data_IF_368871364674
#
_entry.id   IF_368871364674
#
_cell.length_a   1.000
_cell.length_b   1.000
_cell.length_c   1.000
_cell.angle_alpha   90.00
_cell.angle_beta   90.00
_cell.angle_gamma   90.00
#
_symmetry.space_group_name_H-M   'P 1'
#
loop_
_entity.id
_entity.type
_entity.pdbx_description
1 polymer ?
#
# COMPACT_ATOMS: atom_id res chain seq x y z
N UNK A 1 -9.92 -14.35 24.38
CA UNK A 1 -8.40 -14.09 23.94
C UNK A 1 -8.40 -12.23 23.63
N UNK A 2 -7.45 -11.76 23.50
CA UNK A 2 -7.07 -10.36 23.12
C UNK A 2 -6.73 -10.15 21.11
N UNK A 3 -7.18 -9.63 21.19
CA UNK A 3 -7.60 -9.36 19.60
C UNK A 3 -6.92 -8.12 19.42
N UNK A 4 -6.06 -7.37 18.18
CA UNK A 4 -5.81 -6.73 17.28
C UNK A 4 -6.76 -6.41 16.03
N UNK A 5 -7.44 -5.22 16.58
CA UNK A 5 -8.49 -4.25 15.67
C UNK A 5 -7.31 -3.46 14.82
N UNK A 6 -7.30 -3.58 13.65
CA UNK A 6 -5.98 -2.82 12.58
C UNK A 6 -6.86 -2.29 11.83
N UNK A 7 -6.98 -0.90 12.24
CA UNK A 7 -7.74 0.02 11.11
C UNK A 7 -6.82 0.76 10.06
N UNK A 8 -6.67 1.06 8.59
CA UNK A 8 -6.34 1.46 8.09
C UNK A 8 -6.39 3.48 8.50
N UNK A 9 -5.61 3.86 9.53
CA UNK A 9 -5.02 5.14 9.81
C UNK A 9 -4.02 5.98 9.66
N UNK A 10 -3.72 5.97 8.76
CA UNK A 10 -2.42 6.50 8.01
C UNK A 10 -2.04 7.82 7.72
N UNK A 11 -3.30 8.80 7.95
CA UNK A 11 -3.05 9.97 7.90
C UNK A 11 -4.38 10.74 8.37
N UNK A 12 -4.63 11.92 8.51
CA UNK A 12 -5.85 12.76 9.26
C UNK A 12 -6.71 12.96 8.39
N UNK A 13 -6.71 12.42 7.31
CA UNK A 13 -8.05 12.34 6.36
C UNK A 13 -8.62 11.33 6.29
N UNK A 14 -9.92 11.60 6.24
CA UNK A 14 -11.38 11.28 7.11
C UNK A 14 -11.49 10.11 5.92
N UNK A 15 -12.60 9.42 6.62
CA UNK A 15 -13.25 8.16 5.72
C UNK A 15 -14.35 8.49 4.78
N UNK A 16 -14.60 9.71 4.69
CA UNK A 16 -15.41 10.28 3.31
C UNK A 16 -14.73 10.86 2.78
N UNK A 17 -13.55 10.96 2.68
CA UNK A 17 -12.49 11.44 1.46
C UNK A 17 -12.07 10.14 1.10
N UNK A 18 -12.70 8.83 1.53
CA UNK A 18 -12.07 7.60 1.21
C UNK A 18 -10.57 6.88 1.84
N UNK A 19 -10.11 7.98 2.17
CA UNK A 19 -8.59 7.81 2.60
C UNK A 19 -8.19 7.01 3.69
N UNK A 20 -8.88 6.90 4.97
CA UNK A 20 -9.16 5.95 6.06
C UNK A 20 -10.19 5.26 6.51
N UNK A 21 -9.97 3.95 7.12
CA UNK A 21 -10.88 3.20 7.65
C UNK A 21 -12.37 4.19 8.21
N UNK A 22 -13.36 3.92 8.33
CA UNK A 22 -14.35 4.41 8.88
C UNK A 22 -14.69 4.10 10.35
N UNK A 23 -14.51 4.86 11.53
CA UNK A 23 -14.61 4.48 12.60
C UNK A 23 -16.04 3.85 13.34
N UNK A 24 -16.83 4.12 12.14
CA UNK A 24 -18.10 2.94 12.96
C UNK A 24 -17.60 1.91 12.34
N UNK A 25 -16.53 1.12 11.14
CA UNK A 25 -16.64 -0.33 10.87
C UNK A 25 -15.61 -0.53 11.87
N UNK A 26 -14.64 0.28 12.77
CA UNK A 26 -13.82 -0.08 13.74
C UNK A 26 -14.86 -0.08 14.94
N UNK A 27 -16.02 0.46 15.20
CA UNK A 27 -16.69 0.10 16.55
C UNK A 27 -17.51 -1.10 16.06
N UNK A 28 -18.16 -1.37 15.20
CA UNK A 28 -18.82 -2.11 14.78
C UNK A 28 -17.78 -3.59 14.89
N UNK A 29 -16.69 -3.77 14.53
CA UNK A 29 -16.12 -4.93 14.91
C UNK A 29 -15.41 -5.00 15.69
N UNK A 30 -14.83 -3.82 16.64
CA UNK A 30 -14.78 -4.42 18.15
C UNK A 30 -15.87 -4.32 19.19
N UNK A 31 -17.41 -4.52 18.54
CA UNK A 31 -18.48 -4.33 18.87
C UNK A 31 -18.72 -5.64 19.42
N UNK A 32 -18.43 -7.08 18.04
CA UNK A 32 -18.60 -8.23 17.72
C UNK A 32 -17.75 -8.83 18.31
N UNK A 33 -16.54 -8.33 18.56
CA UNK A 33 -15.65 -9.39 19.11
C UNK A 33 -15.71 -9.06 20.93
N UNK A 34 -16.54 -7.90 21.24
CA UNK A 34 -16.87 -8.19 22.76
C UNK A 34 -18.14 -8.99 23.15
N UNK A 35 -19.05 -8.91 22.12
CA UNK A 35 -20.00 -9.74 21.83
C UNK A 35 -19.22 -11.43 21.68
N UNK A 36 -18.40 -11.93 21.08
CA UNK A 36 -17.92 -12.97 21.26
C UNK A 36 -16.83 -12.97 22.14
N UNK A 37 -16.73 -12.67 23.36
CA UNK A 37 -15.79 -12.82 24.62
C UNK A 37 -14.54 -12.60 24.48
N UNK A 38 -14.51 -11.83 23.45
CA UNK A 38 -13.03 -11.12 23.37
C UNK A 38 -12.74 -10.15 23.37
N UNK A 39 -10.93 -9.74 24.07
CA UNK A 39 -10.78 -8.50 24.33
C UNK A 39 -9.96 -7.38 22.79
N UNK A 40 -10.77 -6.63 22.16
CA UNK A 40 -10.55 -6.23 21.56
C UNK A 40 -9.52 -4.90 21.33
N UNK A 41 -8.47 -4.60 20.77
CA UNK A 41 -7.43 -3.79 21.27
C UNK A 41 -7.19 -3.05 19.88
N UNK A 42 -7.53 -1.61 19.80
CA UNK A 42 -7.64 -1.06 18.60
C UNK A 42 -6.00 -0.20 18.42
N UNK A 43 -5.36 -0.71 17.36
CA UNK A 43 -4.08 -0.36 17.06
C UNK A 43 -3.65 -0.19 15.65
N UNK A 44 -2.50 0.62 15.39
CA UNK A 44 -2.25 0.89 14.43
C UNK A 44 -0.46 1.85 14.48
N UNK A 45 0.24 1.84 13.04
CA UNK A 45 1.43 2.47 13.41
C UNK A 45 1.26 3.82 12.10
N UNK A 46 0.50 4.73 11.87
CA UNK A 46 0.56 5.96 11.11
C UNK A 46 1.32 5.85 10.39
N UNK A 47 0.97 6.39 8.53
CA UNK A 47 2.45 6.52 7.90
C UNK A 47 2.57 8.52 8.27
N UNK A 48 1.88 9.09 8.08
CA UNK A 48 1.68 10.70 8.33
C UNK A 48 1.95 10.79 9.66
N UNK A 49 3.10 11.75 10.28
CA UNK A 49 3.82 11.51 11.60
C UNK A 49 4.56 11.07 12.00
N UNK A 50 5.79 10.27 10.72
CA UNK A 50 6.88 9.86 10.75
C UNK A 50 7.49 10.14 12.40
N UNK A 51 7.59 9.20 12.94
CA UNK A 51 8.63 9.10 14.47
C UNK A 51 8.49 9.64 15.44
N UNK A 52 8.02 10.96 15.65
CA UNK A 52 7.90 12.06 16.85
C UNK A 52 6.27 11.90 17.49
N UNK A 53 5.03 12.12 16.52
CA UNK A 53 3.57 12.65 17.03
C UNK A 53 2.84 11.78 16.28
N UNK A 54 2.59 10.19 16.64
CA UNK A 54 2.10 9.09 16.14
C UNK A 54 0.48 9.51 16.32
N UNK A 55 0.48 10.08 17.53
CA UNK A 55 -0.86 10.41 18.74
C UNK A 55 -1.61 11.22 17.70
N UNK A 56 -0.94 12.16 17.19
CA UNK A 56 -2.11 12.89 16.23
C UNK A 56 -2.84 12.82 15.03
N UNK A 57 -2.94 11.54 14.72
CA UNK A 57 -3.20 10.86 13.22
C UNK A 57 -4.74 10.03 14.32
N UNK A 58 -4.43 9.63 15.52
CA UNK A 58 -5.83 8.98 16.15
C UNK A 58 -6.32 10.16 16.82
N UNK A 59 -6.12 10.94 17.61
CA UNK A 59 -6.52 11.91 17.65
C UNK A 59 -7.70 12.93 16.37
N UNK A 60 -6.80 13.15 15.76
CA UNK A 60 -7.84 13.98 14.82
C UNK A 60 -8.43 13.53 13.66
N UNK A 61 -8.59 12.10 14.11
CA UNK A 61 -9.63 11.04 13.52
C UNK A 61 -10.90 10.54 14.68
N UNK A 62 -10.74 10.74 15.58
CA UNK A 62 -11.27 10.90 16.68
C UNK A 62 -11.16 9.29 16.94
N UNK A 63 -10.49 8.53 17.06
CA UNK A 63 -10.11 7.33 17.59
C UNK A 63 -10.01 7.10 18.78
N UNK A 64 -9.16 7.73 19.55
CA UNK A 64 -9.22 8.09 20.87
C UNK A 64 -10.94 8.16 21.69
N UNK A 65 -11.73 9.55 21.25
CA UNK A 65 -12.48 9.25 21.87
C UNK A 65 -13.30 8.10 21.68
N UNK A 66 -13.89 7.80 20.19
CA UNK A 66 -14.04 6.48 19.81
C UNK A 66 -14.06 5.50 20.90
N UNK A 67 -12.84 4.95 20.87
CA UNK A 67 -12.13 3.68 22.03
C UNK A 67 -12.05 4.01 23.35
N UNK A 68 -12.44 5.18 23.95
CA UNK A 68 -12.58 5.96 25.17
C UNK A 68 -14.58 5.73 25.50
N UNK A 69 -15.17 5.97 24.86
CA UNK A 69 -16.66 5.91 24.29
C UNK A 69 -16.84 4.46 24.13
N UNK A 70 -16.50 3.51 23.73
CA UNK A 70 -16.81 2.16 23.40
C UNK A 70 -15.98 1.35 24.73
N UNK A 71 -15.19 1.40 25.86
CA UNK A 71 -14.35 0.77 26.33
C UNK A 71 -13.72 -0.12 25.73
N UNK A 72 -12.82 0.19 24.90
CA UNK A 72 -11.80 0.07 24.16
C UNK A 72 -10.57 0.51 24.41
N UNK A 73 -9.45 -0.46 24.37
CA UNK A 73 -8.16 0.40 24.65
C UNK A 73 -7.58 0.45 23.43
N UNK A 74 -7.40 2.08 23.14
CA UNK A 74 -6.14 1.88 22.00
C UNK A 74 -4.84 2.08 22.06
N UNK A 75 -4.32 1.79 21.46
CA UNK A 75 -2.76 1.18 21.34
C UNK A 75 -1.93 2.16 20.38
N UNK A 76 -0.93 3.05 20.60
CA UNK A 76 -0.53 3.38 19.27
C UNK A 76 1.38 2.45 19.26
N UNK A 77 0.72 1.69 18.35
CA UNK A 77 1.91 0.54 17.85
C UNK A 77 3.15 1.11 18.12
N UNK A 78 3.11 2.26 17.40
CA UNK A 78 4.92 2.93 16.92
C UNK A 78 5.24 3.37 18.38
N UNK A 79 4.55 3.13 20.08
CA UNK A 79 5.16 3.67 21.02
C UNK A 79 6.04 2.27 21.61
N UNK A 80 5.51 0.86 21.25
CA UNK A 80 5.94 -0.59 21.57
C UNK A 80 7.84 -0.59 21.17
N UNK A 81 8.35 -1.56 21.48
CA UNK A 81 9.58 -1.68 21.09
C UNK A 81 9.22 -3.01 20.04
N UNK A 82 10.06 -2.51 19.18
CA UNK A 82 9.56 -3.85 17.28
C UNK A 82 10.98 -5.07 18.12
N UNK A 83 9.99 -5.89 17.64
CA UNK A 83 10.36 -7.41 17.82
C UNK A 83 10.87 -7.73 16.48
N UNK A 84 11.90 -8.58 15.91
CA UNK A 84 12.02 -9.00 14.79
C UNK A 84 11.77 -10.57 14.22
N UNK A 85 11.18 -10.42 13.40
CA UNK A 85 10.74 -11.96 12.80
C UNK A 85 11.44 -12.18 11.44
N UNK A 86 11.82 -12.95 11.77
CA UNK A 86 12.33 -13.94 10.24
C UNK A 86 11.65 -14.36 9.25
N UNK A 87 12.23 -14.02 8.07
CA UNK A 87 11.15 -14.79 7.13
C UNK A 87 12.13 -15.48 6.00
N UNK A 88 12.83 -16.46 6.11
CA UNK A 88 13.88 -17.05 5.48
C UNK A 88 13.54 -17.57 4.05
N UNK A 89 11.91 -17.31 3.54
CA UNK A 89 11.31 -17.81 2.61
C UNK A 89 10.91 -16.10 1.29
N UNK A 90 11.30 -15.21 2.26
CA UNK A 90 11.62 -13.79 1.43
C UNK A 90 12.62 -13.40 0.53
N UNK A 91 11.50 -12.72 -0.34
CA UNK A 91 12.57 -11.96 -1.54
C UNK A 91 13.10 -10.80 -1.82
N UNK A 92 12.44 -10.69 -0.80
CA UNK A 92 13.33 -9.06 -0.78
C UNK A 92 14.32 -8.60 0.03
N UNK A 93 13.88 -9.00 1.52
CA UNK A 93 14.38 -8.68 2.89
C UNK A 93 13.91 -10.01 3.87
N UNK A 94 14.76 -10.20 4.36
CA UNK A 94 14.56 -11.45 4.95
C UNK A 94 14.21 -11.20 5.92
N UNK A 95 14.08 -10.15 6.87
CA UNK A 95 13.53 -9.97 8.15
C UNK A 95 12.46 -8.63 8.36
N UNK A 96 11.63 -8.70 9.26
CA UNK A 96 10.42 -7.65 9.05
C UNK A 96 10.66 -6.89 10.80
N UNK A 97 10.22 -5.87 11.21
CA UNK A 97 10.17 -5.72 12.65
C UNK A 97 8.50 -4.92 12.70
N UNK A 98 8.33 -5.40 14.04
CA UNK A 98 6.75 -5.95 14.28
C UNK A 98 6.56 -5.00 15.60
N UNK A 99 5.62 -4.05 15.86
CA UNK A 99 4.52 -4.18 17.36
C UNK A 99 5.04 -5.31 18.19
N UNK A 100 5.09 -5.58 18.98
CA UNK A 100 4.87 -6.56 20.48
C UNK A 100 3.62 -7.17 20.05
N UNK A 101 2.95 -6.59 20.20
CA UNK A 101 1.41 -6.47 20.70
C UNK A 101 0.84 -7.60 19.34
N UNK A 102 1.41 -6.84 17.98
CA UNK A 102 0.76 -7.81 16.96
C UNK A 102 1.28 -9.16 16.55
N UNK A 103 2.41 -9.77 17.61
CA UNK A 103 2.64 -10.98 17.51
C UNK A 103 2.31 -11.96 18.53
N UNK A 104 2.09 -11.27 19.88
CA UNK A 104 1.73 -11.69 20.96
C UNK A 104 -0.21 -11.81 21.27
N UNK A 105 -0.80 -10.96 20.45
CA UNK A 105 -2.26 -10.95 20.55
C UNK A 105 -2.71 -12.43 19.86
N UNK A 106 -3.79 -12.82 20.36
CA UNK A 106 -4.91 -14.05 19.86
C UNK A 106 -4.82 -13.87 18.68
N UNK A 107 -4.90 -13.00 17.59
CA UNK A 107 -5.27 -12.66 16.73
C UNK A 107 -5.05 -11.69 16.15
N UNK A 108 -5.16 -11.04 14.80
CA UNK A 108 -5.43 -9.70 13.89
C UNK A 108 -6.64 -9.73 13.35
N UNK A 109 -7.33 -8.88 13.53
CA UNK A 109 -8.56 -8.50 12.60
C UNK A 109 -7.88 -7.58 11.93
N UNK A 110 -8.03 -7.47 11.04
CA UNK A 110 -7.40 -6.39 9.49
C UNK A 110 -8.42 -5.57 8.64
N UNK A 111 -8.37 -4.34 8.83
CA UNK A 111 -9.47 -3.63 8.42
C UNK A 111 -9.08 -2.93 7.46
N UNK A 112 -8.50 -2.84 6.08
CA UNK A 112 -8.18 -2.10 5.29
C UNK A 112 -9.56 -1.22 4.93
N UNK A 113 -8.68 -0.21 4.07
CA UNK A 113 -9.80 0.93 3.06
C UNK A 113 -9.92 0.58 1.64
N UNK A 114 -10.78 0.34 1.26
CA UNK A 114 -10.87 -0.47 -0.50
C UNK A 114 -10.41 1.35 -1.07
N UNK A 115 -8.86 1.11 -1.59
CA UNK A 115 -8.88 2.53 -2.06
C UNK A 115 -7.60 1.76 -3.24
N UNK A 116 -7.66 2.62 -4.32
CA UNK A 116 -6.60 2.69 -5.39
C UNK A 116 -5.22 3.91 -4.86
N UNK A 117 -4.00 2.67 -5.53
CA UNK A 117 -2.71 3.12 -5.08
C UNK A 117 -1.51 3.43 -6.25
N UNK A 118 -0.72 4.61 -6.36
CA UNK A 118 -0.17 4.95 -7.37
C UNK A 118 1.41 3.88 -7.85
N UNK A 119 1.71 3.41 -6.57
CA UNK A 119 2.90 2.64 -6.23
C UNK A 119 2.51 1.00 -6.27
N UNK A 120 1.15 1.04 -6.13
CA UNK A 120 0.88 -1.01 -6.04
C UNK A 120 -0.61 -1.29 -6.19
N UNK A 121 -1.54 0.02 -7.24
CA UNK A 121 -2.49 -0.57 -8.02
C UNK A 121 -3.49 -0.69 -7.01
N UNK A 122 -3.57 -1.09 -5.72
CA UNK A 122 -5.00 -1.09 -5.11
C UNK A 122 -4.03 -1.30 -3.69
N UNK A 123 -5.00 -0.49 -2.71
CA UNK A 123 -4.74 -0.65 -1.29
C UNK A 123 -6.02 -1.40 -0.87
N UNK A 124 -5.30 -2.35 -0.69
CA UNK A 124 -6.44 -4.11 0.44
C UNK A 124 -5.51 -4.48 1.31
N UNK A 125 -6.40 -5.67 1.81
CA UNK A 125 -5.99 -6.61 2.78
C UNK A 125 -4.60 -6.76 3.03
N UNK A 126 -3.60 -7.22 2.14
CA UNK A 126 -2.57 -7.30 1.89
C UNK A 126 -1.83 -5.96 2.34
N UNK A 127 -1.90 -5.15 2.05
CA UNK A 127 -1.00 -3.82 2.01
C UNK A 127 -1.09 -3.29 3.50
N UNK A 128 -2.46 -3.33 4.03
CA UNK A 128 -2.58 -3.09 5.12
C UNK A 128 -2.09 -3.36 5.99
N UNK A 129 -1.97 -4.85 6.03
CA UNK A 129 -0.15 -5.33 6.91
C UNK A 129 0.68 -4.54 7.45
N UNK A 130 1.46 -3.55 6.22
CA UNK A 130 2.32 -2.60 5.85
C UNK A 130 2.75 -1.79 7.00
N UNK A 131 0.97 -1.44 7.19
CA UNK A 131 1.00 -0.49 8.39
C UNK A 131 1.30 -0.77 10.01
N UNK A 132 2.37 -2.40 9.91
CA UNK A 132 2.32 -2.52 11.04
C UNK A 132 3.72 -2.54 11.11
N UNK A 133 4.37 -1.80 10.30
CA UNK A 133 5.89 -1.42 10.00
C UNK A 133 5.92 -0.13 10.69
N UNK A 134 6.74 -0.46 12.25
CA UNK A 134 7.01 0.61 12.93
C UNK A 134 8.66 1.95 12.68
N UNK A 135 8.07 3.03 12.98
CA UNK A 135 9.44 3.77 12.31
C UNK A 135 9.94 4.10 11.27
N UNK A 136 11.25 3.64 11.09
CA UNK A 136 11.95 3.77 10.28
C UNK A 136 11.25 3.37 8.81
N UNK A 137 11.05 2.48 8.97
CA UNK A 137 11.22 0.77 7.89
C UNK A 137 10.06 1.46 7.12
N UNK A 138 9.20 2.09 7.00
CA UNK A 138 8.06 2.24 5.98
C UNK A 138 8.93 3.16 4.52
N UNK A 139 9.70 3.99 5.31
CA UNK A 139 10.51 4.74 4.44
C UNK A 139 11.71 4.04 3.97
N UNK A 140 12.38 3.30 4.65
CA UNK A 140 13.38 2.24 4.31
C UNK A 140 13.25 1.65 3.45
N UNK A 141 12.06 0.56 3.04
CA UNK A 141 11.54 0.06 2.53
C UNK A 141 10.96 0.40 0.96
N UNK A 142 10.70 1.76 0.89
CA UNK A 142 10.73 2.40 -0.44
C UNK A 142 12.29 2.58 -0.80
N UNK A 143 12.91 3.04 -0.23
CA UNK A 143 14.90 2.96 -0.58
C UNK A 143 15.23 1.94 -1.06
N UNK A 144 15.21 0.84 -0.13
CA UNK A 144 15.50 -0.52 -0.65
C UNK A 144 14.72 -0.94 -1.73
N UNK A 145 13.91 -0.85 -2.46
CA UNK A 145 13.38 -1.31 -3.38
C UNK A 145 13.06 -0.05 -4.58
N UNK A 146 13.56 0.52 -4.53
CA UNK A 146 14.19 2.32 -4.98
C UNK A 146 12.25 2.38 -5.40
N UNK A 147 11.59 2.11 -4.90
CA UNK A 147 10.28 2.37 -5.95
C UNK A 147 9.59 1.80 -6.74
N UNK A 148 10.35 0.46 -6.90
CA UNK A 148 10.12 -0.20 -8.47
C UNK A 148 8.85 -1.01 -7.46
N UNK A 149 7.40 -0.64 -8.67
CA UNK A 149 6.70 -1.75 -8.09
C UNK A 149 6.63 -3.08 -8.18
N UNK A 150 7.08 -3.94 -8.82
CA UNK A 150 7.50 -5.32 -8.40
C UNK A 150 7.76 -5.64 -7.64
N UNK A 151 9.63 -4.76 -6.86
CA UNK A 151 9.98 -4.95 -5.58
C UNK A 151 9.45 -4.78 -4.45
N UNK A 152 8.33 -3.51 -4.62
CA UNK A 152 8.15 -3.30 -3.37
C UNK A 152 6.59 -4.02 -3.24
N UNK A 153 6.00 -4.69 -4.56
CA UNK A 153 5.31 -5.51 -4.69
C UNK A 153 5.57 -7.00 -3.73
N UNK A 154 6.81 -7.06 -4.14
CA UNK A 154 7.26 -8.65 -3.16
C UNK A 154 7.47 -8.81 -2.48
N UNK A 155 8.18 -7.27 -1.44
CA UNK A 155 8.10 -6.46 -0.18
C UNK A 155 6.68 -6.69 0.79
N UNK A 156 6.04 -6.53 0.29
CA UNK A 156 4.73 -6.72 0.49
C UNK A 156 4.19 -7.97 0.82
N UNK A 157 4.67 -8.84 -0.01
CA UNK A 157 4.30 -10.54 -0.12
C UNK A 157 5.03 -10.68 1.39
N UNK A 158 6.19 -10.65 1.31
CA UNK A 158 7.28 -11.38 2.21
C UNK A 158 6.78 -10.95 3.76
N UNK A 159 6.28 -9.50 3.57
CA UNK A 159 5.79 -9.03 4.73
C UNK A 159 4.39 -10.19 4.96
N UNK A 160 3.63 -10.07 3.97
CA UNK A 160 2.17 -11.00 4.45
C UNK A 160 2.41 -12.09 4.67
N UNK A 161 3.40 -12.91 4.15
CA UNK A 161 3.80 -14.26 4.76
C UNK A 161 4.65 -14.13 5.98
N UNK A 162 4.80 -13.25 6.43
CA UNK A 162 5.45 -13.35 7.72
C UNK A 162 4.57 -13.62 9.06
N UNK A 163 3.63 -12.46 8.70
CA UNK A 163 2.57 -12.07 9.66
C UNK A 163 0.96 -13.01 9.25
N UNK A 164 1.01 -13.62 8.39
CA UNK A 164 -0.51 -14.04 7.39
C UNK A 164 -1.27 -15.42 8.82
N UNK A 165 -0.45 -15.61 9.56
CA UNK A 165 -0.73 -16.84 10.76
C UNK A 165 -1.55 -15.77 11.60
N UNK A 166 -1.47 -14.63 11.71
CA UNK A 166 -1.84 -13.61 13.17
C UNK A 166 -3.00 -13.25 12.87
N UNK A 167 -3.36 -13.55 11.27
CA UNK A 167 -4.36 -12.84 10.95
C UNK A 167 -5.30 -13.69 10.66
N UNK A 168 -6.68 -13.45 11.63
CA UNK A 168 -7.82 -14.36 11.92
C UNK A 168 -9.04 -13.78 10.71
N UNK A 169 -9.33 -12.18 10.51
CA UNK A 169 -10.22 -12.15 9.93
C UNK A 169 -9.84 -10.54 9.18
N UNK A 170 -10.23 -10.12 7.89
CA UNK A 170 -9.66 -9.14 7.00
C UNK A 170 -11.67 -8.74 6.91
N UNK A 171 -11.89 -7.57 7.31
CA UNK A 171 -12.97 -6.69 7.14
C UNK A 171 -12.29 -5.64 6.12
N UNK A 172 -13.10 -5.53 5.21
CA UNK A 172 -12.63 -3.79 3.75
C UNK A 172 -13.78 -3.33 4.44
N UNK A 173 -13.62 -2.15 4.54
CA UNK A 173 -14.20 -0.95 4.41
C UNK A 173 -14.38 -0.13 3.22
N UNK A 174 -15.29 -0.69 2.84
CA UNK A 174 -15.68 -0.44 1.13
C UNK A 174 -17.11 0.50 1.24
N UNK A 175 -17.72 1.27 2.66
CA UNK A 175 -18.79 1.68 2.45
C UNK A 175 -18.64 3.22 1.17
N UNK A 176 -17.38 3.47 1.54
CA UNK A 176 -16.47 4.97 0.60
C UNK A 176 -15.51 4.01 0.42
N UNK A 177 -15.00 4.09 -0.79
CA UNK A 177 -13.86 3.70 -1.31
C UNK A 177 -13.13 4.79 -2.16
N UNK A 178 -12.16 4.76 -2.61
CA UNK A 178 -11.22 6.15 -3.28
C UNK A 178 -10.66 5.42 -4.48
N UNK A 179 -10.74 6.15 -5.52
CA UNK A 179 -10.48 5.38 -7.01
C UNK A 179 -9.74 6.75 -7.32
N UNK A 180 -8.97 6.58 -8.84
CA UNK A 180 -7.87 7.46 -9.22
C UNK A 180 -6.46 7.63 -8.45
N UNK A 181 -5.86 8.73 -8.31
CA UNK A 181 -4.90 9.13 -7.84
C UNK A 181 -4.71 8.80 -6.58
N UNK A 182 -4.87 7.36 -6.14
CA UNK A 182 -4.64 6.85 -4.51
C UNK A 182 -3.30 6.92 -4.18
N UNK A 183 -2.90 7.16 -2.93
CA UNK A 183 -3.84 6.72 -1.87
C UNK A 183 -4.44 7.60 -1.05
N UNK A 184 -4.40 8.95 -1.29
CA UNK A 184 -4.60 10.00 -0.37
C UNK A 184 -5.37 11.16 -1.04
N UNK A 185 -4.62 11.07 -2.61
CA UNK A 185 -5.49 12.47 -3.74
C UNK A 185 -6.60 11.75 -4.73
N UNK A 186 -7.07 10.78 -4.71
CA UNK A 186 -8.26 10.28 -5.30
C UNK A 186 -9.06 10.51 -5.03
N UNK A 187 -10.31 9.71 -5.75
CA UNK A 187 -11.34 10.42 -5.58
C UNK A 187 -12.63 9.57 -4.77
N UNK A 188 -13.61 10.14 -3.59
CA UNK A 188 -14.35 9.41 -3.24
C UNK A 188 -15.32 8.66 -3.78
N UNK A 189 -15.67 7.02 -3.78
CA UNK A 189 -16.79 6.24 -4.86
C UNK A 189 -17.82 5.76 -3.13
N UNK A 190 -18.90 6.27 -3.45
CA UNK A 190 -19.79 5.25 -2.50
C UNK A 190 -20.52 3.89 -2.81
N UNK A 191 -20.17 3.09 -2.25
CA UNK A 191 -20.07 1.58 -2.46
C UNK A 191 -20.99 1.02 -1.72
N UNK A 192 -21.42 1.79 -0.61
CA UNK A 192 -21.78 1.00 0.34
C UNK A 192 -21.50 -0.12 0.98
N UNK A 193 -20.82 -1.46 0.75
CA UNK A 193 -20.49 -2.27 0.71
C UNK A 193 -19.59 -2.60 2.15
N UNK A 194 -19.39 -3.88 2.78
CA UNK A 194 -18.28 -4.48 3.53
C UNK A 194 -17.78 -5.66 2.87
N UNK A 195 -16.65 -6.07 2.83
CA UNK A 195 -16.56 -7.04 2.05
C UNK A 195 -15.29 -7.64 3.39
N UNK A 196 -15.41 -9.36 3.74
CA UNK A 196 -14.82 -9.87 4.75
C UNK A 196 -14.37 -11.12 4.47
N UNK A 197 -13.54 -11.72 5.17
CA UNK A 197 -12.98 -13.01 5.06
C UNK A 197 -12.16 -13.30 5.66
N UNK A 198 -11.43 -14.56 5.75
CA UNK A 198 -10.64 -15.71 7.13
C UNK A 198 -9.10 -15.43 6.17
N UNK A 199 -9.01 -15.02 4.78
CA UNK A 199 -7.79 -15.32 3.96
C UNK A 199 -7.40 -13.64 3.36
N UNK A 200 -6.24 -12.64 3.54
CA UNK A 200 -6.20 -11.30 3.08
C UNK A 200 -5.83 -11.49 1.53
N UNK A 201 -5.67 -12.42 0.86
CA UNK A 201 -5.22 -12.25 -0.24
C UNK A 201 -6.34 -12.71 -1.05
N UNK A 202 -7.27 -13.80 -0.46
CA UNK A 202 -8.63 -14.17 -1.03
C UNK A 202 -10.09 -12.83 -1.55
N UNK A 203 -9.75 -11.93 -0.05
CA UNK A 203 -10.12 -10.59 -0.14
C UNK A 203 -9.56 -10.10 -1.02
N UNK A 204 -8.08 -9.40 -0.99
CA UNK A 204 -7.92 -8.76 -2.54
C UNK A 204 -8.12 -8.84 -3.65
N UNK A 205 -8.23 -10.06 -3.87
CA UNK A 205 -8.64 -11.18 -5.22
C UNK A 205 -10.32 -10.87 -5.74
N UNK A 206 -10.96 -10.74 -4.49
CA UNK A 206 -12.61 -10.76 -4.62
C UNK A 206 -13.06 -9.00 -4.35
N UNK A 207 -12.57 -8.12 -3.66
CA UNK A 207 -12.92 -6.83 -3.98
C UNK A 207 -11.79 -6.40 -5.49
N UNK A 208 -10.95 -6.56 -5.81
CA UNK A 208 -10.44 -6.54 -7.01
C UNK A 208 -11.42 -6.49 -8.22
N UNK A 209 -12.57 -7.61 -8.37
CA UNK A 209 -13.24 -7.67 -8.94
C UNK A 209 -14.65 -7.21 -8.47
N UNK A 210 -14.79 -6.83 -7.59
CA UNK A 210 -16.01 -6.25 -6.99
C UNK A 210 -15.76 -4.73 -7.39
N UNK A 211 -14.18 -4.13 -7.49
CA UNK A 211 -14.48 -3.09 -8.52
C UNK A 211 -13.50 -2.50 -10.08
N UNK A 212 -14.31 -3.98 -10.49
CA UNK A 212 -14.28 -4.39 -11.74
C UNK A 212 -12.99 -4.43 -12.53
N UNK A 213 -12.16 -4.78 -11.80
CA UNK A 213 -10.40 -5.06 -12.40
C UNK A 213 -10.32 -6.67 -12.49
N UNK A 214 -9.52 -6.76 -13.23
CA UNK A 214 -8.97 -8.14 -13.48
C UNK A 214 -7.86 -8.39 -11.96
N UNK A 215 -8.36 -9.00 -11.06
CA UNK A 215 -7.36 -9.64 -9.81
C UNK A 215 -5.61 -9.71 -10.38
N UNK A 216 -5.06 -10.22 -11.54
CA UNK A 216 -3.73 -10.43 -11.70
C UNK A 216 -2.99 -9.56 -12.23
N UNK A 217 -3.72 -8.51 -12.16
CA UNK A 217 -3.16 -6.72 -12.83
C UNK A 217 -3.41 -6.26 -11.20
N UNK A 218 -3.17 -6.72 -10.14
CA UNK A 218 -3.03 -6.37 -9.32
C UNK A 218 -1.60 -6.92 -8.75
N UNK A 219 -0.44 -6.10 -8.56
CA UNK A 219 1.08 -6.95 -8.31
C UNK A 219 0.91 -7.54 -6.99
N UNK A 220 0.57 -7.21 -5.92
CA UNK A 220 0.63 -8.00 -5.05
C UNK A 220 -0.40 -9.15 -4.87
N UNK A 221 -1.32 -9.80 -5.38
CA UNK A 221 -1.88 -10.45 -5.79
C UNK A 221 -1.51 -11.44 -6.97
N UNK A 222 -0.90 -11.27 -7.70
CA UNK A 222 -0.34 -11.93 -8.79
C UNK A 222 0.88 -12.74 -8.08
N UNK A 223 1.99 -12.16 -7.56
CA UNK A 223 2.55 -12.25 -6.64
C UNK A 223 3.07 -13.52 -5.83
N UNK A 224 1.36 -13.01 -5.11
CA UNK A 224 1.28 -14.08 -3.84
C UNK A 224 0.57 -15.33 -4.48
N UNK A 225 -0.29 -15.16 -5.77
CA UNK A 225 -0.63 -16.63 -6.46
C UNK A 225 0.38 -17.23 -6.54
N UNK A 226 1.10 -16.58 -7.58
CA UNK A 226 2.42 -17.17 -7.98
C UNK A 226 3.48 -18.07 -7.17
N UNK A 227 3.43 -17.52 -6.36
CA UNK A 227 4.08 -18.22 -4.97
C UNK A 227 3.28 -19.04 -3.96
N UNK A 228 1.91 -19.78 -4.61
CA UNK A 228 1.16 -20.51 -3.58
C UNK A 228 0.80 -19.73 -2.37
N UNK A 229 0.86 -18.53 -2.15
CA UNK A 229 0.21 -17.49 -0.78
C UNK A 229 -0.93 -17.89 -0.61
N UNK A 230 -1.82 -18.13 -1.56
CA UNK A 230 -3.17 -17.86 -1.42
C UNK A 230 -3.71 -18.23 -3.21
N UNK A 231 -4.97 -18.14 -3.02
CA UNK A 231 -5.96 -18.21 -4.39
C UNK A 231 -5.83 -17.56 -5.42
N UNK A 232 -6.12 -18.05 -6.76
CA UNK A 232 -7.26 -17.32 -7.70
C UNK A 232 -9.00 -17.40 -7.81
N UNK A 233 -9.63 -16.32 -7.77
CA UNK A 233 -11.27 -16.88 -7.85
C UNK A 233 -11.48 -17.69 -7.73
N UNK A 234 -11.13 -18.14 -8.67
CA UNK A 234 -11.91 -20.39 -9.12
C UNK A 234 -11.94 -20.91 -7.68
N UNK A 235 -10.76 -20.53 -7.24
CA UNK A 235 -10.43 -21.25 -5.81
C UNK A 235 -11.26 -20.65 -4.09
N UNK A 236 -12.20 -19.09 -4.60
CA UNK A 236 -12.76 -18.70 -3.40
C UNK A 236 -14.16 -18.92 -3.52
N UNK A 237 -14.64 -19.04 -2.18
CA UNK A 237 -15.95 -19.63 -2.04
C UNK A 237 -16.39 -18.02 -1.48
N UNK A 238 -17.49 -17.24 -2.50
CA UNK A 238 -17.76 -16.10 -2.03
C UNK A 238 -19.64 -16.59 -1.55
N UNK A 239 -19.53 -15.91 -0.27
CA UNK A 239 -21.33 -15.86 0.32
C UNK A 239 -21.87 -14.15 0.04
N UNK A 240 -23.11 -14.20 0.67
CA UNK A 240 -23.42 -13.19 0.33
C UNK A 240 -24.09 -12.39 -1.15
N UNK A 241 -23.82 -11.30 -1.34
CA UNK A 241 -24.44 -10.50 -2.58
C UNK A 241 -23.40 -11.29 -3.76
N UNK A 242 -24.20 -11.67 -5.41
CA UNK A 242 -23.24 -11.55 -6.30
C UNK A 242 -22.14 -10.77 -6.80
N UNK A 243 -21.09 -11.05 -6.88
CA UNK A 243 -19.94 -9.99 -7.42
C UNK A 243 -20.52 -9.23 -8.31
N UNK A 244 -20.97 -9.92 -9.39
CA UNK A 244 -21.74 -9.19 -10.83
C UNK A 244 -22.46 -8.39 -10.34
N UNK A 245 -23.99 -8.18 -8.97
CA UNK A 245 -24.55 -7.29 -9.20
C UNK A 245 -24.15 -5.76 -8.16
N UNK A 246 -23.03 -6.09 -7.53
CA UNK A 246 -22.17 -5.17 -6.62
C UNK A 246 -20.98 -4.78 -7.46
N UNK A 247 -20.61 -5.11 -8.47
CA UNK A 247 -19.38 -4.48 -9.22
C UNK A 247 -19.69 -2.68 -9.72
N UNK A 248 -18.23 -2.31 -9.23
CA UNK A 248 -18.64 -0.79 -9.78
C UNK A 248 -16.87 -0.28 -9.72
N UNK A 249 -17.17 -0.50 -11.44
CA UNK A 249 -15.69 -0.18 -11.80
C UNK A 249 -14.52 1.12 -11.40
N UNK A 250 -14.11 1.02 -10.88
CA UNK A 250 -12.75 2.02 -10.49
C UNK A 250 -12.29 2.53 -11.51
N UNK A 251 -11.40 3.80 -12.16
CA UNK A 251 -10.65 4.64 -12.36
C UNK A 251 -9.06 4.12 -12.01
N UNK A 252 -8.38 3.53 -12.16
CA UNK A 252 -6.65 3.01 -12.07
C UNK A 252 -5.86 4.28 -11.91
N UNK A 253 -5.28 4.24 -11.04
CA UNK A 253 -3.95 5.62 -11.16
C UNK A 253 -3.68 5.24 -12.52
N UNK A 254 -3.50 6.54 -12.99
CA UNK A 254 -2.59 6.76 -14.74
C UNK A 254 -0.86 5.46 -14.65
N UNK A 255 -0.63 5.45 -13.70
CA UNK A 255 0.58 4.49 -13.92
C UNK A 255 0.01 2.95 -14.05
N UNK A 256 -1.22 2.34 -13.81
CA UNK A 256 -1.68 1.32 -14.31
C UNK A 256 -2.84 0.80 -14.94
N UNK A 257 -2.70 2.28 -16.08
CA UNK A 257 -4.30 1.95 -17.09
C UNK A 257 -3.82 0.98 -18.38
N UNK A 258 -2.51 0.57 -18.17
CA UNK A 258 -2.14 -0.54 -19.25
C UNK A 258 -2.51 -2.12 -18.89
N UNK A 259 -3.13 -2.26 -17.75
CA UNK A 259 -3.68 -3.52 -17.73
C UNK A 259 -2.39 -4.84 -17.17
N UNK A 260 -1.38 -3.84 -17.19
CA UNK A 260 -0.23 -5.03 -16.63
C UNK A 260 0.10 -5.34 -14.97
N UNK A 261 0.33 -6.59 -14.28
CA UNK A 261 0.94 -6.06 -12.85
C UNK A 261 1.91 -5.11 -12.70
N UNK A 262 3.09 -5.21 -13.65
CA UNK A 262 4.06 -4.14 -12.95
C UNK A 262 3.97 -2.90 -13.97
N UNK A 263 4.51 -1.63 -14.07
CA UNK A 263 4.95 -0.64 -14.44
C UNK A 263 6.37 -1.00 -15.09
N UNK A 264 5.91 -1.81 -16.57
CA UNK A 264 7.25 -2.28 -17.46
C UNK A 264 7.90 -0.61 -18.09
N UNK A 265 8.14 0.41 -17.23
CA UNK A 265 7.90 2.08 -17.51
C UNK A 265 8.97 2.54 -17.46
N UNK A 266 10.48 1.75 -17.90
CA UNK A 266 11.42 2.42 -18.21
C UNK A 266 11.31 3.49 -18.91
N UNK A 267 10.81 4.89 -18.22
CA UNK A 267 11.09 6.60 -18.22
C UNK A 267 12.03 6.97 -18.70
N UNK A 268 11.67 7.26 -20.68
CA UNK A 268 12.69 8.00 -21.19
C UNK A 268 13.23 9.12 -20.77
N UNK A 269 14.49 9.55 -20.24
CA UNK A 269 14.73 10.67 -20.28
C UNK A 269 14.61 11.85 -21.69
N UNK A 270 13.98 12.80 -21.94
CA UNK A 270 14.25 13.70 -23.01
C UNK A 270 14.61 15.23 -22.44
N UNK A 271 15.17 15.61 -23.39
CA UNK A 271 15.84 17.18 -23.38
C UNK A 271 14.96 17.99 -24.29
N UNK A 272 14.67 19.20 -23.54
CA UNK A 272 14.38 20.20 -24.08
C UNK A 272 15.54 21.26 -24.59
N UNK A 273 15.43 21.19 -25.87
CA UNK A 273 16.39 21.60 -26.65
C UNK A 273 16.77 23.10 -26.55
N UNK A 274 15.46 23.78 -26.53
CA UNK A 274 15.19 25.34 -26.14
C UNK A 274 15.88 25.55 -24.60
N UNK A 275 15.70 25.43 -23.98
CA UNK A 275 16.62 25.31 -22.72
C UNK A 275 17.90 24.59 -22.64
N UNK A 276 18.33 23.92 -22.93
CA UNK A 276 19.42 22.66 -22.76
C UNK A 276 20.78 23.75 -23.31
N UNK A 277 21.73 23.73 -22.77
CA UNK A 277 22.83 24.78 -23.09
C UNK A 277 24.55 23.96 -23.40
N UNK A 278 23.93 22.77 -23.71
CA UNK A 278 24.88 21.41 -23.79
C UNK A 278 26.13 21.64 -22.58
N UNK A 279 25.89 22.13 -21.34
CA UNK A 279 26.95 22.09 -20.31
C UNK A 279 27.65 20.98 -19.79
N UNK A 280 27.02 19.29 -20.07
CA UNK A 280 27.45 18.55 -19.91
C UNK A 280 27.48 17.87 -18.55
N UNK A 281 26.84 18.77 -17.18
CA UNK A 281 26.83 18.30 -16.17
C UNK A 281 26.09 16.67 -15.98
N UNK A 282 24.88 16.93 -16.28
CA UNK A 282 24.06 15.55 -16.59
C UNK A 282 25.23 14.38 -16.60
N UNK A 283 26.23 14.16 -17.92
CA UNK A 283 26.78 13.14 -18.47
C UNK A 283 27.90 12.86 -17.11
N UNK A 284 28.54 14.25 -16.53
CA UNK A 284 29.44 14.10 -14.96
C UNK A 284 28.90 13.37 -14.16
N UNK A 285 27.52 13.61 -13.23
CA UNK A 285 26.85 13.06 -12.43
C UNK A 285 26.47 11.73 -12.82
N UNK A 286 26.17 11.63 -14.03
CA UNK A 286 25.18 10.03 -14.45
C UNK A 286 26.50 8.96 -13.69
N UNK A 287 25.80 8.18 -12.68
CA UNK A 287 26.96 7.22 -12.39
C UNK A 287 27.20 5.68 -13.16
N UNK A 288 25.31 5.97 -14.13
CA UNK A 288 25.62 4.38 -15.03
C UNK A 288 26.13 5.02 -16.16
N UNK A 289 26.78 5.96 -16.17
CA UNK A 289 28.09 6.41 -17.46
C UNK A 289 26.93 6.17 -18.78
N UNK A 290 25.69 6.31 -18.84
CA UNK A 290 24.29 6.49 -19.33
C UNK A 290 24.61 7.56 -20.23
N UNK A 291 24.88 8.63 -20.25
CA UNK A 291 25.36 9.73 -21.42
C UNK A 291 26.11 10.55 -21.56
N UNK A 292 25.95 10.73 -23.35
CA UNK A 292 27.20 11.08 -23.83
C UNK A 292 26.43 12.49 -24.22
N UNK A 293 27.07 13.75 -24.47
CA UNK A 293 26.83 15.11 -25.06
C UNK A 293 27.53 15.79 -26.31
N UNK A 294 26.76 15.76 -27.12
CA UNK A 294 27.19 16.44 -28.34
C UNK A 294 26.05 17.51 -28.77
N UNK A 295 26.36 18.64 -28.60
CA UNK A 295 25.09 19.69 -28.21
C UNK A 295 24.23 19.21 -27.38
N UNK A 296 23.22 18.61 -27.53
CA UNK A 296 22.04 18.04 -26.44
C UNK A 296 22.33 16.37 -26.09
N UNK A 297 22.07 16.35 -24.65
CA UNK A 297 22.43 14.97 -24.26
C UNK A 297 21.60 13.76 -24.72
N UNK A 298 22.32 12.57 -25.07
CA UNK A 298 22.03 11.64 -25.29
C UNK A 298 21.87 10.32 -24.36
N UNK A 299 20.85 9.45 -24.44
CA UNK A 299 20.64 8.39 -23.18
C UNK A 299 20.72 6.66 -24.07
N UNK A 300 22.07 6.44 -22.88
CA UNK A 300 21.80 4.70 -23.35
C UNK A 300 20.61 4.01 -22.48
N UNK A 301 19.84 3.26 -23.22
CA UNK A 301 18.93 2.44 -22.48
C UNK A 301 19.40 1.07 -21.98
N UNK A 302 20.45 0.76 -21.84
CA UNK A 302 21.07 -0.31 -21.17
C UNK A 302 21.52 0.23 -20.05
N UNK A 303 22.81 0.97 -20.02
CA UNK A 303 23.18 1.53 -18.81
C UNK A 303 22.81 2.80 -17.79
N UNK A 304 21.41 3.04 -18.68
CA UNK A 304 20.22 4.08 -17.04
C UNK A 304 19.88 3.17 -16.07
N UNK A 305 20.49 3.25 -14.89
CA UNK A 305 19.73 2.91 -14.24
C UNK A 305 18.32 3.94 -13.18
N UNK A 306 18.28 4.81 -14.09
CA UNK A 306 17.13 5.49 -14.01
C UNK A 306 17.10 6.28 -12.56
N UNK A 307 18.16 6.53 -12.05
CA UNK A 307 18.55 7.12 -10.45
C UNK A 307 18.18 9.00 -10.75
N UNK A 308 17.69 9.56 -11.91
CA UNK A 308 17.15 10.81 -12.15
C UNK A 308 18.60 12.23 -11.94
N UNK A 309 19.17 11.91 -11.09
CA UNK A 309 20.37 12.66 -11.12
C UNK A 309 21.30 14.07 -12.25
N UNK A 310 20.60 13.66 -13.12
CA UNK A 310 20.35 14.42 -14.06
C UNK A 310 19.62 15.30 -14.34
N UNK A 311 18.74 15.23 -14.08
CA UNK A 311 17.55 15.82 -13.90
C UNK A 311 17.56 16.90 -12.87
N UNK A 312 18.12 16.07 -11.64
CA UNK A 312 17.88 17.08 -10.63
C UNK A 312 19.01 17.92 -10.35
N UNK A 313 20.08 17.45 -11.22
CA UNK A 313 21.12 18.51 -11.22
C UNK A 313 21.56 19.41 -12.78
N UNK A 314 20.69 19.51 -13.57
CA UNK A 314 20.23 20.22 -14.40
C UNK A 314 20.24 21.77 -14.04
N UNK A 315 20.95 22.31 -14.50
CA UNK A 315 20.97 23.88 -13.77
C UNK A 315 20.14 24.89 -14.96
N UNK A 316 19.33 23.90 -15.91
CA UNK A 316 18.52 24.91 -16.42
C UNK A 316 17.17 24.28 -16.42
N UNK A 317 17.25 22.84 -15.74
CA UNK A 317 15.77 22.76 -16.10
C UNK A 317 15.53 22.06 -17.48
N UNK A 318 16.31 21.66 -18.33
CA UNK A 318 15.87 20.90 -19.28
C UNK A 318 15.74 20.08 -19.76
N UNK A 319 16.14 18.97 -18.44
CA UNK A 319 15.31 17.48 -18.62
C UNK A 319 14.40 16.95 -18.12
N UNK A 320 14.07 16.10 -18.37
CA UNK A 320 12.57 15.73 -17.83
C UNK A 320 12.16 14.28 -18.09
N UNK A 321 12.17 13.33 -17.11
CA UNK A 321 11.01 11.93 -17.23
C UNK A 321 10.03 11.92 -18.24
N UNK A 322 9.73 11.47 -19.19
CA UNK A 322 8.82 11.17 -19.83
C UNK A 322 8.28 9.44 -19.76
N UNK A 323 6.84 9.93 -19.21
CA UNK A 323 6.10 8.19 -19.01
C UNK A 323 5.83 7.69 -20.60
N UNK A 324 6.71 7.33 -21.50
CA UNK A 324 5.96 6.30 -22.79
C UNK A 324 4.43 6.02 -22.28
N UNK A 325 3.29 7.00 -22.35
CA UNK A 325 1.95 6.31 -22.35
C UNK A 325 1.20 6.62 -23.34
N UNK A 326 1.35 5.75 -24.15
CA UNK A 326 1.32 6.09 -25.52
C UNK A 326 2.04 6.15 -26.78
N UNK A 327 1.50 6.22 -28.19
CA UNK A 327 1.79 6.39 -29.38
C UNK A 327 2.23 7.41 -29.42
#
# INVERSE_FOLDING_TARGET
GTYLVKPNLFTTRTAQEGATTDLRVVKAVAEVLKEADATPVVGECPAMASYARPDVVFDGLGARGLCEMIGVKLNVLDREPPVKAENPEAEVVGEFWFPRFALDCDGIVNLPKLKTHVLTTLTCAVKNLYGLQQGGQKAHYHVVTENDPERFSRLLVDLYQTIKKQVCLTVVDAVIGMEGEGPTTGDPVDLGLIIAGDDPLAVDVVASRVIGWDPMEVGTNFIAVERGLGKSLDGIEVLGAAIEEITRTFEKPRTHQDGQPFIDIRMPIVCDGERCTGCGICSTVCPGKAIEVDGTPQFDDELCIQCFCCIELCPNGALKAVRTVDP
#
